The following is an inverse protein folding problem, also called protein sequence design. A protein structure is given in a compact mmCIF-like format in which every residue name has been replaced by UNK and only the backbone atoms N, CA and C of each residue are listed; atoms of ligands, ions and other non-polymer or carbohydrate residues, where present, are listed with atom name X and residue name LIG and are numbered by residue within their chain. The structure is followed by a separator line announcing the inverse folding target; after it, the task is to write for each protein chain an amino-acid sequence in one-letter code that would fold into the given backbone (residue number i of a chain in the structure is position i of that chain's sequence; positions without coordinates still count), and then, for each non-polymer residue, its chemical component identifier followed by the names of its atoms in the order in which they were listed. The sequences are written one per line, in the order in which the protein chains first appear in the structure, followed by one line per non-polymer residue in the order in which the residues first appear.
data_IF_395383205190
#
_entry.id   IF_395383205190
#
_cell.length_a   1.000
_cell.length_b   1.000
_cell.length_c   1.000
_cell.angle_alpha   90.00
_cell.angle_beta   90.00
_cell.angle_gamma   90.00
#
_symmetry.space_group_name_H-M   'P 1'
#
loop_
_entity.id
_entity.type
_entity.pdbx_description
1 polymer ?
#
# COMPACT_ATOMS: atom_id res chain seq x y z
N UNK A 1 -4.74 -1.11 6.75
CA UNK A 1 -5.77 -1.34 5.12
C UNK A 1 -7.03 -0.65 5.45
N UNK A 2 -7.45 -1.53 5.95
CA UNK A 2 -9.07 -0.80 5.94
C UNK A 2 -9.22 0.25 6.58
N UNK A 3 -8.73 0.97 7.47
CA UNK A 3 -9.07 2.26 8.51
C UNK A 3 -8.82 3.22 7.51
N UNK A 4 -6.96 3.24 6.65
CA UNK A 4 -7.30 4.14 5.35
C UNK A 4 -8.27 3.91 4.23
N UNK A 5 -8.77 2.70 3.93
CA UNK A 5 -9.91 2.77 2.91
C UNK A 5 -11.07 3.31 3.50
N UNK A 6 -11.06 2.89 4.51
CA UNK A 6 -12.98 3.58 4.91
C UNK A 6 -12.54 5.09 5.15
N UNK A 7 -11.08 5.61 5.59
CA UNK A 7 -11.21 6.98 5.51
C UNK A 7 -11.61 7.90 4.14
N UNK A 8 -10.89 7.01 2.79
CA UNK A 8 -11.22 7.53 1.59
C UNK A 8 -12.50 6.96 0.93
N UNK A 9 -13.15 6.04 1.03
CA UNK A 9 -14.52 6.53 1.63
C UNK A 9 -15.52 7.32 1.58
N UNK A 10 -15.28 7.78 2.65
CA UNK A 10 -15.48 8.75 3.67
C UNK A 10 -15.10 10.12 2.38
N UNK A 11 -13.70 10.23 2.24
CA UNK A 11 -13.82 11.43 1.26
C UNK A 11 -14.38 11.22 -0.21
N UNK A 12 -14.57 10.14 -0.61
CA UNK A 12 -15.36 10.39 -1.83
C UNK A 12 -16.76 10.37 -1.58
N UNK A 13 -17.33 9.74 -0.18
CA UNK A 13 -18.67 9.98 0.06
C UNK A 13 -18.82 11.71 -0.05
N UNK A 14 -18.19 12.51 0.61
CA UNK A 14 -18.17 13.77 0.91
C UNK A 14 -18.32 14.42 -0.36
N UNK A 15 -17.20 14.65 -1.02
CA UNK A 15 -17.13 14.75 -2.49
C UNK A 15 -18.28 14.69 -3.41
N UNK A 16 -18.91 13.74 -3.34
CA UNK A 16 -20.32 13.38 -4.33
C UNK A 16 -21.55 14.16 -3.23
N UNK A 17 -21.33 13.90 -2.24
CA UNK A 17 -22.78 14.86 -1.20
C UNK A 17 -21.98 16.80 -1.54
N UNK A 18 -20.55 17.27 -1.75
CA UNK A 18 -20.78 18.87 -1.92
C UNK A 18 -20.73 18.54 -3.55
N UNK A 19 -20.72 17.70 -4.22
CA UNK A 19 -20.96 17.91 -5.86
C UNK A 19 -22.54 18.04 -6.13
N UNK A 20 -23.48 16.99 -5.38
CA UNK A 20 -24.87 16.81 -5.22
C UNK A 20 -25.30 18.57 -4.99
N UNK A 21 -24.98 19.21 -3.53
CA UNK A 21 -25.01 20.24 -2.95
C UNK A 21 -24.97 21.29 -4.07
N UNK A 22 -23.92 21.31 -4.81
CA UNK A 22 -23.76 22.46 -5.61
C UNK A 22 -24.91 22.65 -6.74
N UNK A 23 -24.88 21.61 -7.39
CA UNK A 23 -26.33 21.26 -8.39
C UNK A 23 -27.40 21.65 -7.79
N UNK A 24 -27.95 20.94 -6.35
CA UNK A 24 -29.23 21.12 -5.96
C UNK A 24 -29.62 21.99 -4.83
N UNK A 25 -28.42 22.86 -4.32
CA UNK A 25 -28.64 23.19 -2.97
C UNK A 25 -28.80 22.14 -1.75
N UNK A 26 -28.91 21.27 -1.90
CA UNK A 26 -29.49 20.41 -0.64
C UNK A 26 -28.14 19.36 -0.21
N UNK A 27 -28.04 19.66 0.73
CA UNK A 27 -27.36 18.45 1.57
C UNK A 27 -27.41 17.62 2.25
N UNK A 28 -26.85 16.48 2.46
CA UNK A 28 -27.27 15.10 2.59
C UNK A 28 -26.20 14.36 3.91
N UNK A 29 -26.63 13.53 4.43
CA UNK A 29 -25.88 12.74 5.44
C UNK A 29 -24.93 12.30 5.26
N UNK A 30 -23.71 11.71 5.06
CA UNK A 30 -22.52 10.68 4.59
C UNK A 30 -22.34 9.67 5.37
N UNK A 31 -22.71 8.53 5.26
CA UNK A 31 -22.18 7.02 6.43
C UNK A 31 -21.09 6.77 5.59
N UNK A 32 -19.86 6.28 6.11
CA UNK A 32 -18.88 5.46 6.00
C UNK A 32 -18.42 4.23 6.76
N UNK A 33 -18.97 2.84 6.57
CA UNK A 33 -18.47 2.29 7.72
C UNK A 33 -17.12 0.76 7.53
N UNK A 34 -16.05 0.92 8.23
CA UNK A 34 -15.24 0.03 7.81
C UNK A 34 -15.62 -1.51 7.43
N UNK A 35 -16.66 -2.15 8.16
CA UNK A 35 -17.01 -3.16 7.72
C UNK A 35 -17.46 -3.41 6.38
N UNK A 36 -18.24 -2.42 5.96
CA UNK A 36 -18.93 -2.52 4.66
C UNK A 36 -17.20 -2.56 3.63
N UNK A 37 -16.56 -1.55 4.12
CA UNK A 37 -15.37 -0.83 3.28
C UNK A 37 -14.87 -2.58 3.37
N UNK A 38 -14.58 -3.35 4.27
CA UNK A 38 -13.88 -4.63 4.03
C UNK A 38 -14.77 -5.60 3.47
N UNK A 39 -16.08 -6.07 3.45
CA UNK A 39 -16.92 -6.54 2.86
C UNK A 39 -16.39 -6.48 1.13
N UNK A 40 -16.29 -4.85 0.76
CA UNK A 40 -16.28 -4.61 -0.88
C UNK A 40 -15.08 -4.98 -1.49
N UNK A 41 -14.00 -5.00 -0.16
CA UNK A 41 -12.15 -5.71 -0.63
C UNK A 41 -12.79 -7.10 -1.02
N UNK A 42 -13.32 -8.06 -0.55
CA UNK A 42 -13.47 -8.88 -0.69
C UNK A 42 -15.09 -9.94 -1.64
N UNK A 43 -15.58 -8.69 -2.15
CA UNK A 43 -16.74 -8.84 -2.86
C UNK A 43 -16.50 -9.74 -4.08
N UNK A 44 -15.19 -10.02 -4.64
CA UNK A 44 -14.87 -10.54 -5.52
C UNK A 44 -15.10 -12.23 -5.29
N UNK A 45 -14.51 -12.21 -3.85
CA UNK A 45 -14.45 -13.94 -3.68
C UNK A 45 -15.64 -14.04 -3.28
N UNK A 46 -17.01 -13.45 -2.64
CA UNK A 46 -18.31 -13.61 -2.13
C UNK A 46 -19.17 -13.83 -3.84
N UNK A 47 -18.26 -12.98 -4.99
CA UNK A 47 -19.16 -13.27 -6.27
C UNK A 47 -18.74 -14.76 -6.86
N UNK A 48 -17.62 -15.24 -6.66
CA UNK A 48 -16.80 -16.12 -7.23
C UNK A 48 -18.02 -17.14 -6.36
N UNK A 49 -17.84 -17.71 -4.67
CA UNK A 49 -19.13 -18.45 -4.59
C UNK A 49 -20.15 -18.66 -4.74
N UNK A 50 -20.86 -17.34 -5.13
CA UNK A 50 -22.43 -17.73 -5.44
C UNK A 50 -22.51 -17.78 -6.74
N UNK A 51 -21.47 -17.64 -7.65
CA UNK A 51 -21.43 -18.03 -9.37
C UNK A 51 -21.33 -19.91 -9.22
N UNK A 52 -20.34 -20.08 -8.28
CA UNK A 52 -19.53 -21.45 -8.27
C UNK A 52 -19.86 -22.63 -7.55
N UNK A 53 -20.73 -22.07 -6.02
CA UNK A 53 -20.84 -22.75 -4.71
C UNK A 53 -19.52 -23.10 -4.13
N UNK A 54 -18.25 -22.90 -4.15
CA UNK A 54 -16.98 -23.23 -4.01
C UNK A 54 -16.52 -22.17 -3.22
N UNK A 55 -16.24 -22.35 -1.77
CA UNK A 55 -16.09 -21.13 -1.27
C UNK A 55 -14.20 -20.85 -1.96
N UNK A 56 -13.79 -19.62 -1.67
CA UNK A 56 -12.15 -19.06 -1.94
C UNK A 56 -11.68 -19.76 -0.63
N UNK A 57 -10.39 -20.80 -1.00
CA UNK A 57 -9.32 -20.88 -0.18
C UNK A 57 -8.68 -19.77 0.45
N UNK A 58 -8.21 -19.69 1.66
CA UNK A 58 -7.07 -18.94 2.09
C UNK A 58 -5.93 -18.74 1.55
N UNK A 59 -5.50 -17.42 1.16
CA UNK A 59 -4.37 -17.04 0.67
C UNK A 59 -2.90 -17.90 0.73
N UNK A 60 -2.67 -18.38 1.69
CA UNK A 60 -1.37 -19.91 1.69
C UNK A 60 -1.76 -20.98 0.45
N UNK A 61 -2.84 -21.45 0.68
CA UNK A 61 -3.52 -22.67 0.24
C UNK A 61 -4.54 -22.26 -1.45
N UNK A 62 -4.61 -21.02 -1.56
CA UNK A 62 -5.61 -21.03 -2.77
C UNK A 62 -4.53 -21.15 -4.41
N UNK A 63 -5.28 -21.29 -5.55
CA UNK A 63 -5.27 -22.06 -6.32
C UNK A 63 -4.46 -20.43 -7.16
N UNK A 64 -3.18 -20.20 -6.81
CA UNK A 64 -2.97 -18.95 -7.61
C UNK A 64 -2.88 -18.75 -8.84
N UNK A 65 -3.30 -17.16 -9.81
CA UNK A 65 -3.65 -17.43 -10.91
C UNK A 65 -2.38 -17.88 -11.94
N UNK A 66 -1.17 -17.19 -11.61
CA UNK A 66 0.18 -17.61 -12.04
C UNK A 66 0.76 -18.64 -10.75
N UNK A 67 1.95 -19.28 -11.78
CA UNK A 67 2.72 -20.25 -11.24
C UNK A 67 4.14 -19.90 -10.55
N UNK A 68 3.98 -18.64 -10.80
CA UNK A 68 5.40 -18.16 -10.70
C UNK A 68 5.20 -16.30 -10.12
N UNK A 69 4.67 -15.65 -8.74
CA UNK A 69 4.34 -14.65 -8.38
C UNK A 69 4.55 -14.60 -7.02
N UNK A 70 5.38 -14.67 -6.53
CA UNK A 70 6.29 -14.93 -5.49
C UNK A 70 7.09 -14.07 -4.77
N UNK A 71 7.81 -14.03 -3.84
CA UNK A 71 9.21 -13.28 -3.04
C UNK A 71 9.74 -14.09 -2.90
N UNK A 72 11.38 -14.26 -3.11
CA UNK A 72 12.64 -14.74 -3.85
C UNK A 72 13.25 -14.28 -2.55
N UNK A 73 14.84 -15.08 -1.75
CA UNK A 73 15.71 -14.69 -1.11
C UNK A 73 16.31 -14.74 -2.32
N UNK A 74 17.54 -13.48 -2.11
CA UNK A 74 18.96 -13.48 -3.32
C UNK A 74 19.58 -13.46 -2.43
N UNK A 75 20.97 -14.04 -2.92
CA UNK A 75 22.62 -14.01 -2.59
C UNK A 75 22.92 -13.28 -1.23
N UNK A 76 22.21 -12.19 -1.35
CA UNK A 76 22.79 -11.00 -0.10
C UNK A 76 21.98 -11.09 0.52
N UNK A 77 20.84 -11.82 0.97
CA UNK A 77 19.73 -12.19 1.79
C UNK A 77 18.67 -11.21 1.94
N UNK A 78 18.32 -10.36 0.55
CA UNK A 78 17.29 -9.39 0.21
C UNK A 78 16.31 -9.97 -0.13
N UNK A 79 15.08 -9.98 -0.17
CA UNK A 79 14.08 -10.28 -1.09
C UNK A 79 13.62 -9.24 -2.09
N UNK A 80 13.13 -10.01 -3.17
CA UNK A 80 12.85 -9.47 -4.30
C UNK A 80 11.31 -10.26 -4.34
N UNK A 81 10.04 -9.75 -5.14
CA UNK A 81 9.32 -9.90 -5.45
C UNK A 81 9.30 -10.01 -7.57
N UNK A 82 9.14 -11.40 -7.83
CA UNK A 82 8.93 -11.97 -8.91
C UNK A 82 7.90 -12.27 -9.70
N UNK A 83 7.06 -11.86 -10.68
CA UNK A 83 6.11 -12.34 -11.82
C UNK A 83 6.69 -12.72 -12.93
N UNK A 84 6.08 -14.02 -13.26
CA UNK A 84 5.75 -13.81 -14.81
C UNK A 84 4.36 -15.10 -15.18
N UNK A 85 3.80 -13.60 -15.80
CA UNK A 85 2.35 -13.40 -15.69
C UNK A 85 1.89 -13.69 -17.20
N UNK A 86 3.01 -14.36 -18.23
CA UNK A 86 2.45 -14.96 -19.16
C UNK A 86 3.44 -15.89 -19.73
N UNK A 87 3.06 -16.57 -21.20
CA UNK A 87 3.54 -17.81 -21.53
C UNK A 87 5.01 -17.16 -22.57
N UNK A 88 4.81 -15.40 -22.77
CA UNK A 88 5.87 -14.70 -23.32
C UNK A 88 7.42 -14.84 -22.66
N UNK A 89 6.69 -13.85 -21.41
CA UNK A 89 7.27 -13.59 -20.41
C UNK A 89 8.50 -15.00 -19.82
N UNK A 90 7.62 -15.74 -19.75
CA UNK A 90 8.70 -17.54 -19.48
C UNK A 90 9.47 -17.94 -20.27
N UNK A 91 8.88 -17.64 -21.57
CA UNK A 91 9.99 -17.67 -22.66
C UNK A 91 11.41 -16.88 -22.58
N UNK A 92 10.98 -15.40 -22.40
CA UNK A 92 12.32 -14.62 -21.66
C UNK A 92 12.63 -15.02 -21.11
N UNK A 93 12.37 -15.06 -19.84
CA UNK A 93 13.14 -15.59 -18.52
C UNK A 93 13.72 -16.47 -19.05
N UNK A 94 13.41 -17.51 -19.48
CA UNK A 94 14.11 -18.88 -19.76
C UNK A 94 15.94 -18.66 -20.87
N UNK A 95 15.53 -17.86 -21.39
CA UNK A 95 16.52 -17.16 -22.47
C UNK A 95 17.17 -16.67 -21.45
N UNK A 96 17.12 -15.44 -20.37
CA UNK A 96 17.47 -14.56 -20.02
C UNK A 96 18.83 -15.61 -18.84
N UNK A 97 18.21 -16.71 -18.69
CA UNK A 97 18.53 -17.11 -17.47
C UNK A 97 19.38 -18.46 -17.65
N UNK A 98 19.42 -18.77 -19.17
CA UNK A 98 19.51 -19.78 -20.21
C UNK A 98 19.10 -21.24 -19.54
N UNK A 99 18.03 -21.26 -19.39
CA UNK A 99 17.29 -22.57 -18.84
C UNK A 99 16.52 -23.52 -19.71
N UNK A 100 17.46 -23.73 -20.80
CA UNK A 100 16.89 -24.46 -22.12
C UNK A 100 16.20 -25.58 -21.77
N UNK A 101 16.69 -26.03 -20.56
CA UNK A 101 16.05 -27.69 -19.81
C UNK A 101 14.71 -27.22 -19.53
N UNK A 102 14.08 -25.87 -19.03
CA UNK A 102 12.75 -25.22 -18.84
C UNK A 102 12.09 -24.90 -19.70
N UNK A 103 12.84 -24.04 -20.75
CA UNK A 103 11.72 -23.70 -21.88
C UNK A 103 11.62 -24.79 -22.96
N UNK A 104 12.41 -26.41 -23.28
CA UNK A 104 11.83 -27.05 -23.90
C UNK A 104 11.10 -27.98 -23.23
N UNK A 105 10.95 -27.97 -22.39
CA UNK A 105 9.69 -28.67 -21.15
C UNK A 105 8.13 -28.76 -21.84
N UNK A 106 7.96 -29.54 -22.01
CA UNK A 106 6.71 -29.54 -22.44
C UNK A 106 5.08 -28.99 -21.35
N UNK A 107 5.69 -30.10 -20.21
CA UNK A 107 5.14 -29.58 -19.42
C UNK A 107 4.93 -28.63 -18.36
N UNK A 108 6.03 -27.64 -19.18
CA UNK A 108 5.95 -25.81 -18.65
C UNK A 108 5.51 -24.70 -19.74
N UNK A 109 4.84 -25.52 -21.06
CA UNK A 109 4.71 -24.28 -21.94
C UNK A 109 3.60 -23.81 -21.78
N UNK A 110 2.64 -23.70 -20.89
CA UNK A 110 1.70 -22.97 -20.57
C UNK A 110 1.70 -22.37 -19.57
N UNK A 111 1.05 -21.35 -18.57
CA UNK A 111 0.87 -21.07 -17.32
C UNK A 111 0.15 -22.89 -16.35
N UNK A 112 -0.93 -23.12 -16.74
CA UNK A 112 -1.59 -24.00 -16.10
C UNK A 112 -0.52 -24.91 -15.73
N UNK A 113 0.10 -25.14 -16.99
CA UNK A 113 1.18 -26.32 -16.72
C UNK A 113 1.87 -25.98 -15.78
N UNK A 114 2.47 -24.96 -15.96
CA UNK A 114 3.52 -24.45 -14.96
C UNK A 114 2.94 -24.34 -13.25
N UNK A 115 1.77 -24.31 -13.24
CA UNK A 115 0.92 -24.35 -11.85
C UNK A 115 0.77 -25.35 -11.57
N UNK A 116 0.29 -26.65 -12.11
CA UNK A 116 0.75 -27.79 -11.77
C UNK A 116 1.95 -28.49 -11.49
N UNK A 117 3.09 -28.22 -11.79
CA UNK A 117 4.13 -28.52 -11.90
C UNK A 117 4.90 -27.54 -10.85
N UNK A 118 4.04 -26.64 -10.05
CA UNK A 118 4.69 -25.44 -9.47
C UNK A 118 6.03 -25.95 -8.21
N UNK A 119 5.61 -26.90 -7.88
CA UNK A 119 6.27 -27.31 -6.18
C UNK A 119 7.56 -28.30 -6.90
N UNK A 120 7.62 -28.67 -8.02
CA UNK A 120 8.96 -28.54 -8.70
C UNK A 120 9.97 -27.73 -9.49
N UNK A 121 9.04 -26.48 -10.03
CA UNK A 121 9.56 -24.97 -10.70
C UNK A 121 9.91 -24.78 -9.42
N UNK A 122 9.42 -24.12 -8.71
CA UNK A 122 9.31 -22.73 -7.53
C UNK A 122 10.90 -23.22 -6.59
N UNK A 123 11.46 -24.25 -5.95
CA UNK A 123 12.80 -24.48 -6.00
C UNK A 123 13.72 -24.32 -6.56
N UNK A 124 13.34 -24.88 -8.00
CA UNK A 124 14.51 -24.50 -8.90
C UNK A 124 14.74 -23.11 -9.09
N UNK A 125 13.91 -22.24 -9.26
CA UNK A 125 13.81 -20.89 -9.30
C UNK A 125 14.35 -19.70 -7.95
N UNK A 126 14.30 -20.63 -6.68
CA UNK A 126 14.53 -20.24 -5.28
C UNK A 126 15.85 -20.85 -5.52
N UNK A 127 16.45 -21.73 -5.88
CA UNK A 127 18.04 -21.81 -6.07
C UNK A 127 18.32 -21.27 -6.69
N UNK A 128 18.33 -20.65 -7.73
CA UNK A 128 18.58 -19.98 -9.15
C UNK A 128 18.86 -18.36 -8.63
N UNK A 129 17.66 -18.22 -8.06
CA UNK A 129 17.48 -16.48 -7.47
C UNK A 129 18.86 -16.35 -6.17
N UNK A 130 19.06 -17.33 -5.26
CA UNK A 130 19.73 -17.47 -4.17
C UNK A 130 21.01 -17.40 -4.88
N UNK A 131 21.56 -17.68 -5.72
CA UNK A 131 22.88 -17.70 -6.23
C UNK A 131 23.18 -16.14 -6.91
N UNK A 132 22.51 -15.01 -6.90
CA UNK A 132 22.35 -13.89 -7.92
C UNK A 132 22.23 -12.44 -6.36
N UNK A 133 22.35 -11.67 -6.62
CA UNK A 133 22.57 -10.42 -5.97
C UNK A 133 21.52 -10.10 -6.42
N UNK A 134 20.36 -9.23 -5.36
CA UNK A 134 19.16 -8.34 -5.59
C UNK A 134 19.40 -7.39 -6.85
N UNK A 135 20.38 -7.01 -6.97
CA UNK A 135 20.66 -5.16 -8.23
C UNK A 135 20.95 -6.09 -9.27
N UNK A 136 21.58 -7.34 -9.76
CA UNK A 136 21.86 -7.79 -11.23
C UNK A 136 20.03 -8.72 -11.12
N UNK A 137 19.86 -8.94 -10.06
CA UNK A 137 18.47 -10.28 -10.83
C UNK A 137 17.32 -8.93 -11.28
N UNK A 138 17.34 -7.69 -10.26
CA UNK A 138 16.32 -6.92 -10.75
C UNK A 138 17.15 -6.28 -12.31
N UNK A 139 17.71 -5.88 -12.51
CA UNK A 139 18.68 -5.45 -13.83
C UNK A 139 17.62 -6.41 -14.44
N UNK A 140 18.03 -7.83 -14.65
CA UNK A 140 17.57 -8.56 -15.36
C UNK A 140 16.29 -8.49 -15.89
N UNK A 141 15.17 -8.50 -14.94
CA UNK A 141 13.78 -8.14 -15.12
C UNK A 141 13.69 -7.36 -15.96
N UNK A 142 14.44 -6.39 -15.22
CA UNK A 142 14.19 -5.02 -15.96
C UNK A 142 13.99 -5.17 -17.59
N UNK A 143 15.57 -5.71 -18.00
CA UNK A 143 15.87 -5.85 -19.33
C UNK A 143 14.68 -6.22 -19.97
N UNK A 144 14.27 -7.50 -19.66
CA UNK A 144 13.53 -8.57 -19.92
C UNK A 144 11.92 -8.16 -20.15
N UNK A 145 11.62 -7.11 -19.25
CA UNK A 145 9.88 -6.61 -19.23
C UNK A 145 9.46 -7.59 -18.06
N UNK A 146 9.95 -8.66 -17.33
CA UNK A 146 8.93 -8.88 -16.19
C UNK A 146 8.53 -8.11 -15.18
N UNK A 147 8.09 -8.23 -14.08
CA UNK A 147 6.47 -7.80 -13.29
C UNK A 147 8.49 -7.97 -11.80
N UNK A 148 8.28 -7.01 -11.39
CA UNK A 148 9.50 -7.18 -10.21
C UNK A 148 9.61 -6.03 -9.25
N UNK A 149 9.34 -6.47 -7.89
CA UNK A 149 9.99 -5.08 -7.06
C UNK A 149 10.59 -5.70 -5.89
N UNK A 150 11.98 -5.17 -5.55
CA UNK A 150 12.08 -5.34 -4.11
C UNK A 150 11.58 -5.08 -3.12
N UNK A 151 11.43 -6.13 -1.76
CA UNK A 151 10.63 -6.13 -0.72
C UNK A 151 11.77 -5.21 0.42
N UNK A 152 10.72 -3.64 -0.02
CA UNK A 152 11.59 -2.61 1.03
C UNK A 152 10.83 -2.87 2.36
N UNK A 153 12.20 -2.41 3.44
CA UNK A 153 11.01 -2.79 4.92
C UNK A 153 10.55 -0.88 4.95
N UNK A 154 9.81 -0.18 5.98
CA UNK A 154 9.46 0.96 6.09
C UNK A 154 10.38 2.24 6.55
N UNK A 155 11.39 1.87 7.30
CA UNK A 155 12.26 2.78 7.81
C UNK A 155 13.35 2.48 6.27
N UNK A 156 13.47 1.81 5.31
CA UNK A 156 14.49 2.11 4.19
C UNK A 156 14.31 2.47 3.53
N UNK A 157 12.84 3.08 3.23
CA UNK A 157 12.02 3.89 1.75
C UNK A 157 12.46 5.40 2.32
N UNK A 158 12.69 5.60 3.66
CA UNK A 158 13.53 7.23 3.55
C UNK A 158 14.93 6.89 2.50
N UNK A 159 15.20 6.24 2.35
CA UNK A 159 16.67 6.07 1.26
C UNK A 159 16.08 6.20 -0.17
N UNK A 160 15.05 5.68 -0.31
CA UNK A 160 14.16 5.22 -1.37
C UNK A 160 14.42 5.93 -2.97
N UNK A 161 14.80 5.75 -3.87
CA UNK A 161 15.18 7.03 -4.86
C UNK A 161 14.01 7.62 -5.57
N UNK A 162 13.30 6.71 -5.73
CA UNK A 162 12.08 7.15 -6.70
C UNK A 162 11.34 8.27 -5.19
N UNK A 163 11.03 7.99 -4.26
CA UNK A 163 10.36 8.78 -3.25
C UNK A 163 10.89 10.06 -2.96
N UNK A 164 12.74 10.47 -3.04
CA UNK A 164 13.41 11.15 -2.74
C UNK A 164 13.00 12.06 -4.09
N UNK A 165 13.35 11.51 -5.25
CA UNK A 165 13.11 12.36 -6.23
C UNK A 165 11.71 12.76 -6.59
N UNK A 166 10.38 12.26 -6.05
CA UNK A 166 9.30 12.77 -6.33
C UNK A 166 9.12 13.69 -5.56
N UNK A 167 9.98 14.19 -4.80
CA UNK A 167 9.39 15.23 -3.83
C UNK A 167 8.63 14.83 -2.41
N UNK A 168 7.72 13.62 -2.66
CA UNK A 168 7.05 13.24 -1.55
C UNK A 168 6.95 12.55 -0.10
N UNK A 169 8.36 13.04 0.35
CA UNK A 169 8.90 13.38 1.56
C UNK A 169 8.90 14.53 2.65
N UNK A 170 8.19 14.96 2.92
CA UNK A 170 7.70 16.14 3.47
C UNK A 170 8.38 16.17 5.26
N UNK A 171 8.92 17.11 5.56
CA UNK A 171 9.91 17.53 6.33
C UNK A 171 8.44 17.86 7.56
N UNK A 172 8.75 17.19 8.52
CA UNK A 172 8.02 17.48 10.33
C UNK A 172 8.70 17.50 11.37
N UNK A 173 8.26 18.40 12.15
CA UNK A 173 8.86 19.04 13.25
C UNK A 173 8.28 17.65 14.41
N UNK A 174 9.15 16.82 15.37
CA UNK A 174 8.79 15.92 16.02
C UNK A 174 8.02 17.13 17.29
N UNK A 175 6.78 16.57 18.30
CA UNK A 175 6.49 17.28 19.47
C UNK A 175 7.37 16.41 20.71
N UNK A 176 7.75 17.39 21.73
CA UNK A 176 8.29 17.55 22.60
C UNK A 176 10.10 18.03 22.34
N UNK A 177 10.24 18.65 21.42
CA UNK A 177 11.76 18.85 21.18
C UNK A 177 12.96 17.83 20.61
N UNK A 178 11.87 16.77 20.10
CA UNK A 178 12.55 15.00 19.77
C UNK A 178 13.33 15.71 18.14
N UNK A 179 13.05 16.81 17.33
CA UNK A 179 13.59 17.42 16.52
C UNK A 179 12.88 17.29 15.20
N UNK A 180 13.79 16.55 14.04
CA UNK A 180 12.76 16.63 12.78
C UNK A 180 12.30 15.42 12.33
N UNK A 181 11.58 14.73 11.48
CA UNK A 181 11.49 13.84 10.63
C UNK A 181 11.21 14.26 9.44
N UNK A 182 11.15 13.07 8.49
CA UNK A 182 9.97 13.00 7.27
C UNK A 182 8.77 11.95 7.34
N UNK A 183 8.08 12.70 6.29
CA UNK A 183 6.66 11.40 6.24
C UNK A 183 6.69 11.79 5.09
N UNK A 184 5.79 10.60 4.44
CA UNK A 184 5.06 10.64 3.12
C UNK A 184 4.34 11.64 2.85
N UNK A 185 4.21 12.33 1.97
CA UNK A 185 2.60 13.24 1.30
C UNK A 185 1.91 12.41 0.83
N UNK A 186 0.39 13.29 0.76
CA UNK A 186 -0.55 12.32 -0.13
C UNK A 186 -0.05 12.18 -1.32
N UNK A 187 -0.65 10.75 -1.78
CA UNK A 187 -0.23 10.31 -3.01
C UNK A 187 -1.01 11.33 -4.60
N UNK A 188 -1.34 12.35 -4.29
CA UNK A 188 -1.99 13.16 -5.29
C UNK A 188 -1.33 14.40 -5.57
N UNK A 189 -1.18 14.90 -6.81
CA UNK A 189 -0.74 15.68 -7.38
C UNK A 189 -2.06 16.64 -8.21
N UNK A 190 -2.36 17.77 -8.08
CA UNK A 190 -3.33 18.60 -8.56
C UNK A 190 -2.87 20.01 -9.74
N UNK A 191 -2.97 19.68 -10.94
CA UNK A 191 -2.32 20.75 -11.82
C UNK A 191 -0.85 20.80 -11.13
N UNK A 192 0.65 19.79 -10.96
CA UNK A 192 1.34 19.53 -11.22
C UNK A 192 1.78 19.60 -9.94
N UNK A 193 1.13 20.07 -8.95
CA UNK A 193 1.43 20.23 -7.56
C UNK A 193 1.39 19.36 -6.37
N UNK A 194 2.26 19.32 -5.62
CA UNK A 194 2.24 18.53 -4.69
C UNK A 194 1.37 19.13 -2.88
N UNK A 195 0.50 18.06 -2.29
CA UNK A 195 -0.02 19.13 -1.18
C UNK A 195 1.43 19.29 -0.40
N UNK A 196 1.42 20.32 0.55
CA UNK A 196 2.24 20.42 1.13
C UNK A 196 1.62 20.37 2.88
N UNK A 197 2.62 20.04 4.01
CA UNK A 197 2.22 20.04 5.22
C UNK A 197 1.65 21.54 5.78
N UNK A 198 0.09 21.63 5.98
CA UNK A 198 -0.16 22.52 6.34
C UNK A 198 -0.03 23.13 7.91
N UNK A 199 0.21 22.23 9.11
CA UNK A 199 0.53 22.41 10.19
C UNK A 199 0.94 21.08 10.67
N UNK A 200 2.24 20.91 11.38
CA UNK A 200 2.98 20.51 12.03
C UNK A 200 2.62 18.79 12.97
N UNK A 201 2.95 18.30 13.81
CA UNK A 201 2.66 17.65 14.41
C UNK A 201 2.23 18.34 15.97
N UNK A 202 0.76 18.19 16.54
CA UNK A 202 0.58 19.19 17.81
C UNK A 202 0.75 18.73 18.66
N UNK A 203 1.00 19.41 20.05
CA UNK A 203 0.99 18.87 21.28
C UNK A 203 -0.21 18.56 21.70
N UNK A 204 0.00 17.55 22.30
CA UNK A 204 -1.68 17.77 23.33
C UNK A 204 -2.25 19.32 23.54
N UNK A 205 -3.32 19.38 23.17
CA UNK A 205 -3.82 20.72 23.54
C UNK A 205 -3.61 22.39 23.05
N UNK A 206 -3.00 21.83 22.23
CA UNK A 206 -1.54 22.96 21.40
C UNK A 206 -3.15 23.81 20.95
N UNK A 207 -4.26 23.47 19.84
CA UNK A 207 -4.94 24.19 19.81
C UNK A 207 -6.46 24.51 20.38
N UNK A 208 -6.47 24.12 21.45
CA UNK A 208 -7.75 23.82 22.34
C UNK A 208 -7.87 25.26 22.88
N UNK A 209 -7.37 26.31 23.19
CA UNK A 209 -7.34 27.52 23.24
C UNK A 209 -8.19 28.49 21.85
N UNK A 210 -7.42 27.94 20.70
CA UNK A 210 -8.22 28.53 19.55
C UNK A 210 -9.36 28.15 19.09
N UNK A 211 -9.98 27.11 19.08
CA UNK A 211 -10.88 25.95 18.96
C UNK A 211 -12.15 27.11 19.42
N UNK A 212 -11.53 26.85 20.94
CA UNK A 212 -12.75 27.13 21.77
C UNK A 212 -12.98 28.86 21.39
N UNK A 213 -12.38 29.65 21.39
CA UNK A 213 -12.52 31.29 20.51
C UNK A 213 -12.87 31.17 19.69
N UNK A 214 -12.47 30.59 18.71
CA UNK A 214 -13.84 30.04 17.16
C UNK A 214 -15.11 29.84 17.88
N UNK A 215 -15.44 28.87 18.80
CA UNK A 215 -16.69 28.62 19.14
C UNK A 215 -16.98 29.51 20.01
N UNK A 216 -16.71 30.32 19.93
CA UNK A 216 -17.38 32.09 20.36
C UNK A 216 -16.95 31.91 22.19
N UNK A 217 -16.37 31.15 23.13
CA UNK A 217 -16.63 30.95 24.48
C UNK A 217 -15.77 32.15 24.70
N UNK A 218 -15.86 32.87 26.10
CA UNK A 218 -15.09 34.26 26.58
C UNK A 218 -13.65 33.68 26.93
N UNK A 219 -12.95 34.42 26.78
CA UNK A 219 -11.53 34.38 27.76
C UNK A 219 -11.48 33.93 29.44
N UNK A 220 -12.66 34.62 29.96
CA UNK A 220 -13.04 33.74 31.30
C UNK A 220 -13.37 32.26 30.92
N UNK A 221 -14.42 31.44 30.20
CA UNK A 221 -14.85 31.01 30.39
C UNK A 221 -13.91 29.60 29.87
N UNK A 222 -12.48 30.15 29.03
CA UNK A 222 -11.49 29.32 28.53
C UNK A 222 -10.82 28.98 29.31
N UNK A 223 -10.36 29.70 30.08
CA UNK A 223 -9.45 29.56 31.15
C UNK A 223 -9.91 29.45 32.24
N UNK A 224 -11.50 28.75 33.02
CA UNK A 224 -11.96 28.39 33.50
C UNK A 224 -12.10 26.31 33.52
N UNK A 225 -12.16 26.14 31.82
CA UNK A 225 -12.33 25.22 31.29
C UNK A 225 -10.98 24.35 31.40
N UNK A 226 -9.98 25.17 30.81
CA UNK A 226 -8.45 24.59 30.80
C UNK A 226 -7.69 24.47 32.34
N UNK A 227 -8.49 25.51 33.33
CA UNK A 227 -7.69 25.01 34.59
C UNK A 227 -8.54 23.72 35.48
N UNK A 228 -10.01 23.41 34.79
CA UNK A 228 -10.78 22.17 35.30
C UNK A 228 -9.81 20.98 34.78
N UNK A 229 -9.80 20.70 33.69
CA UNK A 229 -9.18 19.73 32.81
C UNK A 229 -7.64 19.31 33.20
N UNK A 230 -6.79 20.87 33.63
CA UNK A 230 -5.59 20.14 34.51
C UNK A 230 -5.55 19.74 35.98
N UNK A 231 -6.53 19.85 36.61
CA UNK A 231 -6.79 19.17 37.74
C UNK A 231 -7.13 17.82 37.23
N UNK A 232 -8.08 17.17 36.23
CA UNK A 232 -8.21 15.99 36.01
C UNK A 232 -7.11 14.76 35.67
N UNK A 233 -6.41 15.86 35.33
CA UNK A 233 -4.84 14.86 34.92
C UNK A 233 -3.67 14.71 36.12
N UNK A 234 -4.57 14.85 37.17
CA UNK A 234 -4.01 14.96 38.29
C UNK A 234 -4.49 13.52 39.11
N UNK A 235 -5.21 13.19 38.45
CA UNK A 235 -6.19 12.47 39.76
C UNK A 235 -5.99 10.47 38.89
#
# INVERSE_FOLDING_TARGET
VIDIMGGMFGVIGIQAALVHRARTGKGQEVKAALYETTVHVVAQHMLQFAATGVPSEPMPDSTRAWAIYDTFVTKDFKQVFIGIVSDKQWKLFCEAFKRKDLLNDPSLATNNQRLIARDRVKPMLEKLFSAMAQDDLMAICERIGLPFAPITKPHELFEDPHLNQSGNLLDITLPHGRGKAQVPGLPLTLDGLRTEIRYDLPEVNEHGREILEELGYSKLQINDMITTMGKMDLE
#
